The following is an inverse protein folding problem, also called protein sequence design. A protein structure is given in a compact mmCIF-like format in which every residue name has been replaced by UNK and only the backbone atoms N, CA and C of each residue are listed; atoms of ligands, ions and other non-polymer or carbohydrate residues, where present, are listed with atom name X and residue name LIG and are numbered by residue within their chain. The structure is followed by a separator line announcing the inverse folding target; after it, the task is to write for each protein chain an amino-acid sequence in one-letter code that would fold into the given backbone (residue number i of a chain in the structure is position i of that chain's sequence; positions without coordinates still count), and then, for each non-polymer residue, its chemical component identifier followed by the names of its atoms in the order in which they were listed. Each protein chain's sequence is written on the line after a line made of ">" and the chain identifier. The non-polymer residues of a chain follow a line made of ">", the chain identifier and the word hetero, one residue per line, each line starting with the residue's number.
data_IF_004008598516
#
_entry.id   IF_004008598516
#
_cell.length_a   1.000
_cell.length_b   1.000
_cell.length_c   1.000
_cell.angle_alpha   90.00
_cell.angle_beta   90.00
_cell.angle_gamma   90.00
#
_symmetry.space_group_name_H-M   'P 1'
#
loop_
_entity.id
_entity.type
_entity.pdbx_description
1 polymer ?
#
# COMPACT_ATOMS: atom_id res chain seq x y z
N UNK A 1 31.59 19.30 -20.20
CA UNK A 1 31.26 18.38 -19.30
C UNK A 1 31.36 16.63 -20.04
N UNK A 2 31.84 15.69 -19.61
CA UNK A 2 31.93 14.28 -19.91
C UNK A 2 31.07 14.26 -19.11
N UNK A 3 30.38 13.01 -19.55
CA UNK A 3 29.08 11.59 -18.59
C UNK A 3 30.95 10.94 -17.77
N UNK A 4 30.33 10.34 -16.43
CA UNK A 4 31.24 9.53 -16.26
C UNK A 4 30.42 8.21 -15.87
N UNK A 5 30.67 7.26 -16.68
CA UNK A 5 30.22 5.83 -16.32
C UNK A 5 30.47 5.41 -14.86
N UNK A 6 29.99 5.27 -14.35
CA UNK A 6 29.23 4.62 -13.03
C UNK A 6 29.59 2.88 -13.07
N UNK A 7 28.65 1.97 -13.57
CA UNK A 7 28.52 0.90 -13.80
C UNK A 7 29.78 0.71 -15.20
N UNK A 8 30.85 1.00 -15.43
CA UNK A 8 32.04 0.47 -16.44
C UNK A 8 32.94 0.90 -16.13
N UNK A 9 33.65 0.10 -16.81
CA UNK A 9 35.44 -0.21 -16.17
C UNK A 9 36.10 1.23 -17.22
N UNK A 10 36.48 1.83 -15.98
CA UNK A 10 37.56 3.31 -16.29
C UNK A 10 39.05 3.17 -15.90
N UNK A 11 39.16 1.81 -16.18
CA UNK A 11 40.51 1.46 -15.77
C UNK A 11 41.16 1.95 -13.84
N UNK A 12 40.10 1.42 -13.16
CA UNK A 12 40.22 1.69 -12.16
C UNK A 12 39.21 1.25 -11.33
N UNK A 13 38.81 0.59 -9.89
CA UNK A 13 37.87 0.49 -8.79
C UNK A 13 37.34 1.91 -8.75
N UNK A 14 36.20 2.11 -9.20
CA UNK A 14 35.61 3.32 -8.93
C UNK A 14 34.27 3.08 -8.69
N UNK A 15 33.34 2.71 -8.03
CA UNK A 15 32.00 2.63 -7.72
C UNK A 15 31.54 3.23 -5.95
N UNK A 16 31.52 4.95 -5.64
CA UNK A 16 31.27 5.36 -4.51
C UNK A 16 30.04 5.07 -4.08
N UNK A 17 30.12 4.90 -2.82
CA UNK A 17 28.87 4.57 -2.19
C UNK A 17 27.26 5.93 -2.47
N UNK A 18 27.66 6.99 -2.77
CA UNK A 18 26.86 7.73 -3.20
C UNK A 18 26.55 7.94 -4.37
N UNK A 19 27.14 6.98 -5.23
CA UNK A 19 27.02 6.56 -7.19
C UNK A 19 25.67 5.36 -7.27
N UNK A 20 25.77 4.56 -6.05
CA UNK A 20 25.41 3.40 -5.58
C UNK A 20 24.03 3.93 -5.21
N UNK A 21 24.23 4.63 -4.24
CA UNK A 21 23.29 5.40 -3.49
C UNK A 21 22.05 5.87 -4.32
N UNK A 22 22.44 6.47 -5.18
CA UNK A 22 21.75 7.27 -6.08
C UNK A 22 21.01 6.51 -6.82
N UNK A 23 21.80 5.12 -7.51
CA UNK A 23 21.31 4.02 -8.08
C UNK A 23 19.63 3.87 -7.37
N UNK A 24 19.87 3.40 -5.89
CA UNK A 24 18.82 2.38 -4.95
C UNK A 24 17.66 3.59 -4.83
N UNK A 25 17.86 4.93 -5.07
CA UNK A 25 16.85 5.51 -5.00
C UNK A 25 16.38 5.54 -6.52
N UNK A 26 16.78 6.03 -7.48
CA UNK A 26 16.14 6.05 -8.44
C UNK A 26 15.68 4.66 -9.24
N UNK A 27 15.54 3.66 -8.57
CA UNK A 27 14.79 2.34 -8.92
C UNK A 27 14.22 2.13 -8.02
N UNK A 28 14.21 1.95 -6.33
CA UNK A 28 13.30 1.71 -5.11
C UNK A 28 12.72 2.56 -5.07
N UNK A 29 12.83 4.17 -5.28
CA UNK A 29 12.79 5.48 -4.76
C UNK A 29 13.41 5.69 -3.32
N UNK A 30 13.25 7.02 -3.25
CA UNK A 30 13.71 8.25 -2.19
C UNK A 30 12.58 7.59 -1.55
N UNK A 31 13.68 8.10 -0.26
CA UNK A 31 13.18 8.23 1.35
C UNK A 31 13.97 6.62 1.79
N UNK A 32 12.92 6.34 3.01
CA UNK A 32 13.78 5.17 4.22
C UNK A 32 11.58 4.27 4.35
N UNK A 33 12.57 2.98 4.38
CA UNK A 33 11.61 2.17 4.29
C UNK A 33 12.24 0.56 4.27
N UNK A 34 12.00 -0.16 5.40
CA UNK A 34 12.45 -1.26 5.50
C UNK A 34 12.03 -2.56 4.12
N UNK A 35 13.12 -3.20 3.94
CA UNK A 35 12.77 -4.20 2.47
C UNK A 35 11.76 -5.76 3.35
N UNK A 36 11.20 -6.13 2.39
CA UNK A 36 10.03 -7.38 2.57
C UNK A 36 11.31 -8.01 2.68
N UNK A 37 11.98 -8.40 2.76
CA UNK A 37 13.40 -9.88 3.43
C UNK A 37 13.27 -10.03 4.54
N UNK A 38 13.57 -10.68 4.73
CA UNK A 38 14.03 -11.74 5.90
C UNK A 38 12.90 -11.51 7.27
N UNK A 39 13.92 -11.46 8.60
CA UNK A 39 11.97 -11.13 9.71
C UNK A 39 12.14 -9.57 9.61
N UNK A 40 12.00 -8.85 8.40
CA UNK A 40 11.76 -7.45 8.14
C UNK A 40 12.42 -6.51 9.64
N UNK A 41 12.94 -6.65 10.48
CA UNK A 41 13.84 -5.59 11.47
C UNK A 41 12.82 -6.17 12.52
N UNK A 42 11.85 -7.01 12.63
CA UNK A 42 10.96 -7.59 13.86
C UNK A 42 11.67 -6.72 15.04
N UNK A 43 10.68 -6.17 15.52
CA UNK A 43 10.72 -5.55 16.91
C UNK A 43 10.00 -6.80 18.25
N UNK A 44 10.64 -7.82 18.97
CA UNK A 44 10.38 -8.63 20.22
C UNK A 44 10.59 -8.29 21.48
N UNK A 45 9.99 -7.95 22.07
CA UNK A 45 10.33 -8.08 23.89
C UNK A 45 10.63 -9.30 24.24
N UNK A 46 12.13 -9.35 24.27
CA UNK A 46 12.51 -10.73 25.61
C UNK A 46 12.26 -10.59 26.99
N UNK A 47 12.12 -9.34 27.33
CA UNK A 47 12.32 -8.92 29.00
C UNK A 47 11.41 -8.09 29.17
N UNK A 48 11.04 -7.62 30.44
CA UNK A 48 10.41 -5.99 30.45
C UNK A 48 11.26 -5.05 29.97
N UNK A 49 12.89 -5.07 30.29
CA UNK A 49 14.19 -4.33 29.84
C UNK A 49 14.34 -4.88 28.60
N UNK A 50 14.11 -5.47 27.72
CA UNK A 50 14.69 -6.27 26.67
C UNK A 50 14.53 -5.96 24.96
N UNK A 51 14.51 -5.25 24.42
CA UNK A 51 13.99 -5.29 22.94
C UNK A 51 15.24 -6.04 21.63
N UNK A 52 14.68 -7.19 21.21
CA UNK A 52 15.21 -7.35 19.64
C UNK A 52 14.81 -6.98 18.85
N UNK A 53 15.28 -6.84 18.07
CA UNK A 53 15.44 -6.59 16.55
C UNK A 53 15.70 -7.82 16.03
N UNK A 54 14.86 -8.04 15.05
CA UNK A 54 15.34 -9.47 14.11
C UNK A 54 16.24 -8.68 12.76
N UNK A 55 17.05 -9.61 12.20
CA UNK A 55 17.12 -9.80 11.33
C UNK A 55 16.50 -9.15 9.84
N UNK A 56 16.96 -7.88 8.59
CA UNK A 56 16.38 -7.81 7.56
C UNK A 56 17.13 -6.63 6.86
N UNK A 57 16.55 -5.80 6.15
CA UNK A 57 17.42 -5.42 5.31
C UNK A 57 16.88 -3.95 5.25
N UNK A 58 17.18 -2.66 5.32
CA UNK A 58 16.70 -1.29 4.92
C UNK A 58 16.93 -0.42 4.39
N UNK A 59 16.62 0.69 3.85
CA UNK A 59 16.84 1.86 2.88
C UNK A 59 16.53 2.72 3.56
N UNK A 60 18.23 4.03 3.90
CA UNK A 60 18.11 5.25 4.22
C UNK A 60 18.75 6.07 3.41
N UNK A 61 17.71 6.98 2.96
CA UNK A 61 18.01 7.96 2.13
C UNK A 61 19.25 7.02 1.21
N UNK A 62 18.77 6.31 0.56
CA UNK A 62 19.36 5.45 -0.37
C UNK A 62 20.95 4.46 -0.19
N UNK A 63 20.59 4.67 1.41
CA UNK A 63 21.71 3.43 1.77
C UNK A 63 21.32 2.26 2.22
N UNK A 64 22.00 1.26 1.65
CA UNK A 64 21.17 -0.31 1.81
C UNK A 64 22.09 -0.62 3.27
N UNK A 65 20.63 -1.04 3.82
CA UNK A 65 21.62 -1.46 5.37
C UNK A 65 21.04 -3.18 5.46
N UNK A 66 21.95 -3.69 5.82
CA UNK A 66 21.50 -5.33 6.11
C UNK A 66 21.80 -5.32 8.05
N UNK A 67 21.13 -5.91 8.52
CA UNK A 67 21.29 -6.43 9.73
C UNK A 67 20.90 -8.25 9.77
N UNK A 68 22.29 -9.21 9.69
CA UNK A 68 22.09 -10.21 9.68
C UNK A 68 21.48 -10.91 11.01
N UNK A 69 21.95 -10.50 11.64
CA UNK A 69 21.39 -11.14 13.41
C UNK A 69 20.98 -10.35 13.91
N UNK A 70 19.79 -11.43 14.99
CA UNK A 70 19.35 -10.05 15.88
C UNK A 70 20.34 -9.10 17.13
N UNK A 71 19.73 -8.17 16.81
CA UNK A 71 20.39 -6.67 17.61
C UNK A 71 19.84 -6.68 19.14
N UNK A 72 20.27 -6.85 19.76
CA UNK A 72 19.56 -6.73 21.74
C UNK A 72 19.63 -5.41 21.55
N UNK A 73 18.62 -4.52 22.56
CA UNK A 73 18.69 -2.88 22.70
C UNK A 73 18.00 -3.22 24.42
N UNK A 74 18.54 -2.26 25.37
CA UNK A 74 18.13 -1.89 26.39
C UNK A 74 16.70 -0.94 26.64
N UNK A 75 15.58 -1.01 26.78
CA UNK A 75 14.42 -0.46 26.97
C UNK A 75 14.43 -0.02 28.97
N UNK A 76 14.72 0.92 29.06
CA UNK A 76 14.18 1.17 30.60
C UNK A 76 12.72 1.32 31.22
N UNK A 77 12.88 0.61 32.25
CA UNK A 77 11.60 0.36 33.08
C UNK A 77 10.75 1.69 33.14
N UNK A 78 9.26 1.48 32.74
CA UNK A 78 8.71 2.65 33.27
C UNK A 78 8.55 2.63 34.37
N UNK A 79 7.10 3.69 34.88
CA UNK A 79 7.28 4.54 36.16
C UNK A 79 5.31 4.35 36.53
N UNK A 80 5.35 3.88 37.92
CA UNK A 80 4.48 3.64 38.41
C UNK A 80 3.33 5.17 38.20
N UNK A 81 1.99 4.89 37.43
CA UNK A 81 1.48 6.03 36.75
C UNK A 81 1.78 6.87 35.88
N UNK A 82 2.41 6.43 35.08
CA UNK A 82 2.92 7.12 34.01
C UNK A 82 2.95 5.94 32.94
N UNK A 83 2.54 7.05 31.66
CA UNK A 83 2.46 6.51 30.32
C UNK A 83 3.67 6.99 29.61
N UNK A 84 4.64 6.11 28.59
CA UNK A 84 5.61 6.83 27.76
C UNK A 84 5.86 5.84 26.47
N UNK A 85 6.21 6.37 25.18
CA UNK A 85 5.96 6.01 24.35
C UNK A 85 8.02 6.18 24.15
N UNK A 86 8.63 4.66 23.73
CA UNK A 86 9.94 4.46 23.50
C UNK A 86 10.07 4.58 21.77
N UNK A 87 11.05 5.34 21.25
CA UNK A 87 11.04 5.04 19.69
C UNK A 87 12.67 3.88 19.59
N UNK A 88 12.40 3.10 19.09
CA UNK A 88 13.45 1.62 18.44
C UNK A 88 13.80 2.87 16.99
N UNK A 89 15.06 3.37 16.95
CA UNK A 89 15.46 3.73 15.09
C UNK A 89 16.75 3.36 14.99
N UNK A 90 17.12 3.14 13.70
CA UNK A 90 18.62 2.93 13.50
C UNK A 90 19.15 4.52 13.42
N UNK A 91 20.65 4.49 14.07
CA UNK A 91 21.20 5.36 13.64
C UNK A 91 21.79 5.65 12.63
N UNK A 92 22.15 6.88 11.72
CA UNK A 92 23.44 6.77 10.58
C UNK A 92 24.03 7.99 11.47
N UNK A 93 25.39 8.09 11.55
CA UNK A 93 26.21 8.81 11.47
C UNK A 93 27.78 8.97 10.40
N UNK A 94 27.91 9.61 10.88
CA UNK A 94 29.11 10.12 9.75
C UNK A 94 30.66 10.80 10.30
N UNK A 95 31.66 10.27 10.69
CA UNK A 95 32.70 10.68 10.70
C UNK A 95 33.03 11.53 9.79
N UNK A 96 33.04 12.96 10.50
CA UNK A 96 33.24 14.15 9.47
C UNK A 96 35.27 14.29 8.91
N UNK A 97 35.49 13.71 9.61
CA UNK A 97 37.00 13.56 9.48
C UNK A 97 37.53 12.61 8.60
N UNK A 98 37.15 11.16 8.79
CA UNK A 98 37.25 9.77 7.66
C UNK A 98 36.46 9.97 6.45
N UNK A 99 35.03 10.10 7.08
CA UNK A 99 33.70 10.11 6.02
C UNK A 99 33.35 8.95 6.19
N UNK A 100 33.74 8.03 7.26
CA UNK A 100 33.21 6.39 7.53
C UNK A 100 31.90 6.36 7.98
N UNK A 101 31.25 5.64 7.71
CA UNK A 101 29.30 5.73 7.53
C UNK A 101 28.81 4.55 8.99
N UNK A 102 28.16 5.02 9.92
CA UNK A 102 27.71 3.73 10.60
C UNK A 102 26.38 4.11 10.82
N UNK A 103 25.68 2.67 11.48
CA UNK A 103 24.47 2.89 11.29
C UNK A 103 24.55 1.85 12.57
N UNK A 104 23.71 2.21 13.63
CA UNK A 104 23.10 1.52 14.98
C UNK A 104 22.28 1.73 15.26
N UNK A 105 21.55 0.74 15.63
CA UNK A 105 19.95 0.21 16.79
C UNK A 105 20.19 1.21 17.76
N UNK A 106 19.18 1.85 18.31
CA UNK A 106 19.14 2.70 19.46
C UNK A 106 17.68 2.80 20.18
N UNK A 107 17.78 3.37 21.16
CA UNK A 107 16.64 3.34 21.82
C UNK A 107 16.24 4.92 22.20
N UNK A 108 15.55 5.71 21.96
CA UNK A 108 15.10 7.25 22.44
C UNK A 108 14.23 6.70 22.91
N UNK A 109 14.67 7.34 24.43
CA UNK A 109 13.19 7.34 25.50
C UNK A 109 12.09 8.33 25.09
N UNK A 110 10.99 7.88 25.55
CA UNK A 110 9.83 9.56 25.34
C UNK A 110 9.98 10.34 27.17
N UNK A 111 9.37 11.15 27.16
CA UNK A 111 8.79 11.93 28.06
C UNK A 111 7.72 10.84 28.60
N UNK A 112 7.78 10.87 29.92
CA UNK A 112 6.83 10.27 30.78
C UNK A 112 5.65 10.93 31.13
N UNK A 113 4.55 11.06 31.29
CA UNK A 113 3.43 11.65 31.15
C UNK A 113 2.21 10.96 31.50
N UNK A 114 1.15 11.74 32.51
CA UNK A 114 -0.28 10.67 33.08
C UNK A 114 -1.09 10.53 32.26
N UNK A 115 -1.12 11.08 31.29
CA UNK A 115 -2.23 10.47 29.84
C UNK A 115 -1.91 10.36 28.62
N UNK A 116 -2.47 10.17 28.03
CA UNK A 116 -1.68 9.93 26.39
C UNK A 116 -0.29 10.16 26.27
N UNK A 117 0.68 9.42 25.85
CA UNK A 117 1.97 9.12 25.92
C UNK A 117 2.12 9.66 24.11
N UNK A 118 2.96 10.64 23.78
CA UNK A 118 3.54 11.09 22.38
C UNK A 118 4.77 10.23 22.30
N UNK A 119 5.27 10.15 20.95
CA UNK A 119 6.51 9.80 20.96
C UNK A 119 7.22 10.64 20.87
N UNK A 120 8.79 10.62 21.64
CA UNK A 120 9.82 11.50 20.85
C UNK A 120 9.87 11.99 19.60
N UNK A 121 10.33 13.08 19.79
CA UNK A 121 10.69 14.01 18.70
C UNK A 121 12.30 13.53 18.12
N UNK A 122 12.10 12.62 16.81
CA UNK A 122 13.42 12.08 16.19
C UNK A 122 13.80 13.01 15.40
N UNK A 123 15.23 13.29 15.30
CA UNK A 123 15.40 13.82 13.93
C UNK A 123 16.02 12.97 12.87
N UNK A 124 15.56 13.21 11.68
CA UNK A 124 15.22 12.36 10.56
C UNK A 124 16.57 12.97 9.80
N UNK A 125 17.33 14.08 9.92
CA UNK A 125 18.14 14.49 8.95
C UNK A 125 18.07 14.54 7.85
N UNK A 126 18.73 14.10 6.58
CA UNK A 126 19.11 14.34 5.55
C UNK A 126 20.21 13.99 4.96
N UNK A 127 20.35 12.59 4.86
CA UNK A 127 21.79 12.05 4.45
C UNK A 127 22.38 11.81 3.40
N UNK A 128 21.20 12.54 2.13
CA UNK A 128 21.01 13.28 0.71
C UNK A 128 22.28 14.01 0.93
N UNK A 129 21.34 15.33 2.07
CA UNK A 129 21.88 16.54 1.91
C UNK A 129 23.12 16.78 2.52
N UNK A 130 23.95 15.66 3.23
CA UNK A 130 24.82 15.62 4.02
C UNK A 130 24.65 15.87 5.16
N UNK A 131 23.46 16.04 5.62
CA UNK A 131 23.89 15.44 7.20
C UNK A 131 24.68 14.42 7.85
N UNK A 132 25.26 14.83 9.02
CA UNK A 132 26.27 13.99 9.82
C UNK A 132 25.37 13.02 10.56
N UNK A 133 24.71 13.20 10.99
CA UNK A 133 23.77 12.47 11.69
C UNK A 133 22.26 12.42 11.09
N UNK A 134 21.77 11.01 11.20
CA UNK A 134 20.16 10.92 10.75
C UNK A 134 19.54 9.58 12.09
N UNK A 135 18.13 10.09 11.91
CA UNK A 135 17.53 8.78 12.38
C UNK A 135 16.00 8.17 11.50
N UNK A 136 16.22 6.91 11.45
CA UNK A 136 14.97 6.06 10.65
C UNK A 136 14.14 5.56 12.75
N UNK A 137 13.48 6.03 12.55
CA UNK A 137 12.05 5.58 13.25
C UNK A 137 12.05 4.27 12.65
N UNK A 138 11.95 2.92 13.37
CA UNK A 138 11.36 1.87 13.03
C UNK A 138 10.34 1.11 13.99
N UNK A 139 10.17 0.87 15.48
CA UNK A 139 9.31 0.24 16.25
C UNK A 139 9.07 1.48 17.37
N UNK A 140 7.80 1.50 17.98
CA UNK A 140 7.66 2.17 19.21
C UNK A 140 7.08 1.04 19.91
N UNK A 141 7.75 1.15 21.80
CA UNK A 141 7.46 0.28 22.26
C UNK A 141 6.43 1.21 22.82
N UNK A 142 5.22 1.14 23.38
CA UNK A 142 4.49 1.68 24.66
C UNK A 142 4.42 0.78 25.52
N UNK A 143 5.16 2.09 26.53
CA UNK A 143 4.98 2.27 28.36
C UNK A 143 4.17 2.52 28.70
N UNK A 144 3.35 1.37 29.76
CA UNK A 144 1.76 1.93 30.18
C UNK A 144 1.83 1.44 31.77
N UNK A 145 2.52 2.31 32.98
CA UNK A 145 2.90 1.68 33.98
C UNK A 145 4.45 1.57 33.98
N UNK A 146 4.36 0.24 34.30
CA UNK A 146 5.93 -0.56 34.63
C UNK A 146 6.61 -1.24 33.82
N UNK A 147 5.57 -1.94 33.09
CA UNK A 147 6.12 -3.09 31.74
C UNK A 147 5.58 -2.08 30.24
N UNK A 148 6.77 -2.32 29.24
CA UNK A 148 6.69 -2.23 28.02
C UNK A 148 5.22 -3.09 27.26
N UNK A 149 4.42 -2.67 26.77
CA UNK A 149 3.19 -3.28 25.68
C UNK A 149 4.07 -3.96 24.25
N UNK A 150 3.27 -4.06 23.52
CA UNK A 150 3.64 -4.88 22.61
C UNK A 150 4.24 -3.54 21.74
N UNK A 151 5.66 -4.15 20.91
CA UNK A 151 5.83 -3.41 19.69
C UNK A 151 4.99 -2.83 18.57
N UNK A 152 4.57 -1.68 18.34
CA UNK A 152 4.24 -1.18 17.04
C UNK A 152 4.82 -0.69 16.56
N UNK A 153 4.87 -1.01 14.69
CA UNK A 153 5.99 -0.91 13.77
C UNK A 153 5.69 0.19 12.95
N UNK A 154 6.22 1.53 12.82
CA UNK A 154 6.08 2.67 12.25
C UNK A 154 6.87 2.98 11.32
N UNK A 155 7.71 2.35 10.79
CA UNK A 155 8.54 2.64 9.24
C UNK A 155 7.71 1.93 8.55
N UNK A 156 7.88 2.16 7.52
CA UNK A 156 7.34 1.74 6.19
C UNK A 156 7.81 0.50 5.29
N UNK A 157 7.31 -0.16 5.05
CA UNK A 157 7.72 -1.46 4.51
C UNK A 157 7.38 -1.45 2.91
N UNK A 158 8.54 -1.38 2.35
CA UNK A 158 8.23 -1.21 0.81
C UNK A 158 7.80 -2.63 0.17
N UNK A 159 7.44 -2.07 -1.56
CA UNK A 159 6.83 -3.22 -2.03
C UNK A 159 7.50 -3.92 -2.53
N UNK A 160 7.28 -5.28 -3.29
CA UNK A 160 8.54 -5.76 -4.14
C UNK A 160 7.38 -5.03 -5.39
N UNK A 161 8.26 -5.82 -6.54
CA UNK A 161 7.93 -5.26 -8.29
C UNK A 161 6.78 -6.83 -8.22
N UNK A 162 6.79 -7.88 -7.72
CA UNK A 162 5.89 -8.25 -7.66
C UNK A 162 4.38 -8.06 -6.90
N UNK A 163 4.58 -7.36 -6.32
CA UNK A 163 3.64 -7.07 -5.06
C UNK A 163 2.88 -6.06 -6.57
N UNK A 164 3.31 -4.98 -6.87
CA UNK A 164 3.37 -3.78 -7.81
C UNK A 164 3.01 -4.08 -8.74
N UNK A 165 3.09 -5.76 -9.39
CA UNK A 165 2.57 -5.99 -10.58
C UNK A 165 1.39 -6.36 -10.61
N UNK A 166 0.98 -7.75 -9.48
CA UNK A 166 -0.40 -7.85 -9.07
C UNK A 166 -1.09 -6.59 -8.77
N UNK A 167 -0.94 -5.40 -7.97
CA UNK A 167 -1.46 -4.24 -7.79
C UNK A 167 -2.54 -3.64 -9.37
N UNK A 168 -1.47 -4.10 -10.16
CA UNK A 168 -1.95 -3.12 -11.32
C UNK A 168 -2.41 -4.22 -12.68
N UNK A 169 -2.78 -5.45 -12.27
CA UNK A 169 -3.27 -7.08 -12.87
C UNK A 169 -4.32 -7.44 -12.32
N UNK A 170 -5.07 -7.20 -11.72
CA UNK A 170 -6.21 -7.90 -11.25
C UNK A 170 -7.19 -8.12 -12.62
N UNK A 171 -6.87 -9.22 -12.77
CA UNK A 171 -7.50 -10.53 -13.95
C UNK A 171 -8.42 -11.27 -13.57
N UNK A 172 -9.23 -11.39 -12.23
CA UNK A 172 -9.96 -12.22 -11.60
C UNK A 172 -11.70 -11.27 -11.41
N UNK A 173 -12.44 -11.74 -12.34
CA UNK A 173 -13.73 -11.13 -12.18
C UNK A 173 -14.32 -11.80 -10.45
N UNK A 174 -15.04 -11.05 -10.02
CA UNK A 174 -15.99 -11.19 -9.20
C UNK A 174 -17.22 -10.86 -9.99
N UNK A 175 -18.70 -12.16 -8.96
CA UNK A 175 -20.26 -12.06 -10.00
C UNK A 175 -20.96 -11.47 -8.66
N UNK A 176 -21.40 -10.50 -9.06
CA UNK A 176 -22.62 -9.81 -8.57
C UNK A 176 -23.87 -11.12 -8.33
N UNK A 177 -23.91 -11.24 -10.23
CA UNK A 177 -25.00 -12.21 -10.92
C UNK A 177 -24.48 -12.99 -11.44
N UNK A 178 -24.69 -14.18 -11.12
CA UNK A 178 -24.66 -15.48 -12.61
C UNK A 178 -23.23 -15.53 -12.92
N UNK A 179 -23.29 -16.36 -13.79
CA UNK A 179 -21.71 -16.77 -14.64
C UNK A 179 -22.13 -16.45 -16.32
N UNK A 180 -20.70 -16.60 -16.84
CA UNK A 180 -20.59 -15.89 -18.44
C UNK A 180 -21.31 -17.43 -18.98
N UNK A 181 -22.06 -17.49 -20.06
CA UNK A 181 -22.13 -18.48 -20.72
C UNK A 181 -23.08 -18.68 -21.89
N UNK A 182 -23.29 -18.91 -22.89
CA UNK A 182 -24.21 -18.83 -23.92
C UNK A 182 -26.11 -18.86 -22.87
N UNK A 183 -26.66 -17.86 -23.35
CA UNK A 183 -27.92 -17.32 -22.61
C UNK A 183 -28.42 -17.18 -21.32
N UNK A 184 -26.81 -17.17 -20.37
CA UNK A 184 -26.79 -16.82 -19.31
C UNK A 184 -26.18 -15.50 -19.03
N UNK A 185 -27.99 -14.54 -17.83
CA UNK A 185 -27.25 -13.32 -17.48
C UNK A 185 -26.57 -13.66 -16.43
N UNK A 186 -25.40 -12.61 -16.62
CA UNK A 186 -24.49 -12.13 -15.58
C UNK A 186 -24.30 -10.76 -15.62
N UNK A 187 -23.62 -10.05 -14.41
CA UNK A 187 -23.44 -8.80 -13.92
C UNK A 187 -22.08 -8.87 -13.10
N UNK A 188 -20.80 -8.58 -13.53
CA UNK A 188 -19.40 -8.85 -12.35
C UNK A 188 -18.74 -7.56 -12.87
N UNK A 189 -17.92 -7.72 -11.79
CA UNK A 189 -16.66 -6.31 -11.27
C UNK A 189 -15.92 -6.68 -11.41
N UNK A 190 -14.59 -5.96 -11.18
CA UNK A 190 -13.28 -5.97 -10.82
C UNK A 190 -12.75 -4.24 -10.62
N UNK A 191 -11.84 -4.34 -10.12
CA UNK A 191 -10.65 -3.47 -9.20
C UNK A 191 -9.75 -3.51 -10.53
N UNK A 192 -9.70 -2.14 -11.69
CA UNK A 192 -8.46 -1.51 -12.56
C UNK A 192 -7.77 -0.44 -11.96
N UNK A 193 -6.73 -1.09 -11.18
CA UNK A 193 -6.07 0.46 -10.92
C UNK A 193 -6.92 1.16 -9.54
N UNK A 194 -7.08 2.60 -10.02
CA UNK A 194 -8.24 3.29 -9.13
C UNK A 194 -9.48 3.32 -9.82
N UNK A 195 -9.89 2.15 -10.88
CA UNK A 195 -11.23 2.34 -10.81
C UNK A 195 -11.51 0.77 -10.59
N UNK A 196 -13.33 1.06 -10.82
CA UNK A 196 -13.94 0.01 -10.76
C UNK A 196 -14.40 -0.46 -12.07
N UNK A 197 -14.21 -1.60 -12.68
CA UNK A 197 -15.06 -1.73 -14.22
C UNK A 197 -16.36 -3.00 -13.91
N UNK A 198 -17.54 -2.78 -14.38
CA UNK A 198 -18.40 -3.48 -14.08
C UNK A 198 -18.65 -3.48 -15.61
N UNK A 199 -19.06 -4.89 -15.92
CA UNK A 199 -19.56 -5.49 -17.15
C UNK A 199 -20.89 -6.37 -16.86
N UNK A 200 -21.84 -6.12 -17.95
CA UNK A 200 -22.93 -7.61 -18.00
C UNK A 200 -23.18 -7.83 -19.29
N UNK A 201 -24.27 -8.83 -19.08
CA UNK A 201 -24.85 -9.12 -20.13
C UNK A 201 -26.04 -9.89 -20.01
N UNK A 202 -27.23 -9.23 -20.27
CA UNK A 202 -27.91 -10.11 -20.02
C UNK A 202 -29.56 -10.13 -20.43
N UNK A 203 -30.42 -10.78 -20.80
CA UNK A 203 -31.84 -11.26 -21.29
C UNK A 203 -32.86 -10.47 -20.65
N UNK A 204 -33.23 -9.31 -21.36
CA UNK A 204 -34.52 -8.90 -20.24
C UNK A 204 -35.73 -8.84 -20.92
N UNK A 205 -36.74 -9.66 -20.49
CA UNK A 205 -38.15 -9.95 -21.27
C UNK A 205 -39.18 -8.76 -20.89
N UNK A 206 -38.64 -8.17 -19.57
CA UNK A 206 -39.62 -6.74 -19.28
C UNK A 206 -38.74 -5.39 -18.82
N UNK A 207 -39.68 -4.26 -19.06
CA UNK A 207 -39.07 -3.22 -18.75
C UNK A 207 -39.04 -2.86 -17.00
N UNK A 208 -38.96 -4.10 -16.22
CA UNK A 208 -39.05 -3.98 -14.53
C UNK A 208 -36.95 -3.78 -14.32
N UNK A 209 -37.76 -2.92 -13.75
CA UNK A 209 -36.11 -2.47 -12.74
C UNK A 209 -35.63 -3.75 -12.13
N UNK A 210 -34.38 -4.02 -12.20
CA UNK A 210 -33.57 -5.29 -11.86
C UNK A 210 -32.31 -4.77 -11.20
N UNK A 211 -32.61 -5.20 -9.58
CA UNK A 211 -31.63 -5.30 -8.90
C UNK A 211 -30.36 -6.43 -9.15
N UNK A 212 -29.41 -5.88 -9.39
CA UNK A 212 -28.50 -7.49 -9.54
C UNK A 212 -27.66 -7.89 -8.74
N UNK A 213 -27.62 -6.74 -7.53
CA UNK A 213 -26.92 -7.21 -5.80
C UNK A 213 -26.08 -5.55 -5.69
N UNK A 214 -24.97 -6.14 -4.66
CA UNK A 214 -24.41 -4.77 -4.07
C UNK A 214 -23.41 -4.69 -4.05
N UNK A 215 -22.07 -4.09 -4.49
CA UNK A 215 -21.09 -3.94 -4.31
C UNK A 215 -20.67 -3.84 -3.04
N UNK A 216 -19.28 -4.19 -2.85
CA UNK A 216 -18.89 -3.99 -1.83
C UNK A 216 -18.34 -2.67 -1.42
N UNK A 217 -18.11 -1.69 -0.18
CA UNK A 217 -18.43 -0.24 0.04
C UNK A 217 -16.26 -0.06 -0.62
N UNK A 218 -15.41 -0.33 -0.89
CA UNK A 218 -14.18 -0.31 -1.85
C UNK A 218 -14.60 -0.19 -2.50
N UNK A 219 -15.75 -0.62 -3.87
CA UNK A 219 -16.03 -0.41 -5.15
C UNK A 219 -16.55 0.19 -5.37
N UNK A 220 -17.39 0.77 -4.87
CA UNK A 220 -18.38 1.84 -4.69
C UNK A 220 -18.01 3.10 -5.38
N UNK A 221 -18.73 3.93 -6.42
CA UNK A 221 -18.51 5.19 -6.93
C UNK A 221 -18.21 6.28 -5.79
N UNK A 222 -16.96 6.74 -6.49
CA UNK A 222 -16.54 7.92 -5.10
C UNK A 222 -17.15 9.27 -5.51
N UNK A 223 -17.40 9.50 -6.65
CA UNK A 223 -18.13 10.75 -6.61
C UNK A 223 -19.44 10.79 -7.06
N UNK A 224 -20.34 10.02 -6.41
CA UNK A 224 -21.59 9.59 -6.79
C UNK A 224 -22.06 8.79 -7.56
N UNK A 225 -23.80 8.46 -7.52
CA UNK A 225 -23.92 7.87 -8.21
C UNK A 225 -23.62 7.45 -9.80
N UNK A 226 -23.59 6.74 -10.28
CA UNK A 226 -23.09 6.41 -11.86
C UNK A 226 -24.08 5.71 -12.46
N UNK A 227 -25.27 6.35 -13.59
CA UNK A 227 -25.98 6.21 -14.59
C UNK A 227 -25.05 6.07 -16.27
N UNK A 228 -25.63 4.65 -16.76
CA UNK A 228 -24.52 4.76 -18.13
C UNK A 228 -25.71 4.02 -18.77
N UNK A 229 -25.65 4.95 -20.34
CA UNK A 229 -26.80 4.05 -21.19
C UNK A 229 -26.21 2.50 -21.74
N UNK A 230 -27.03 1.34 -22.31
CA UNK A 230 -26.64 0.07 -21.93
C UNK A 230 -26.87 -0.28 -23.69
N UNK A 231 -26.27 -1.08 -24.38
CA UNK A 231 -26.47 -1.65 -25.90
C UNK A 231 -27.13 -2.67 -25.96
N UNK A 232 -28.36 -2.94 -26.61
CA UNK A 232 -29.32 -3.64 -26.68
C UNK A 232 -29.08 -4.69 -27.71
N UNK A 233 -29.44 -6.13 -28.39
CA UNK A 233 -28.73 -6.75 -29.07
C UNK A 233 -30.24 -7.35 -29.53
N UNK A 234 -31.28 -7.22 -30.32
CA UNK A 234 -31.93 -8.54 -31.05
C UNK A 234 -31.53 -9.77 -31.13
N UNK A 235 -32.68 -10.52 -31.21
CA UNK A 235 -32.31 -11.84 -32.01
C UNK A 235 -31.54 -12.10 -32.89
N UNK A 236 -32.33 -11.31 -34.18
CA UNK A 236 -31.74 -11.20 -35.47
C UNK A 236 -30.13 -10.56 -35.55
N UNK A 237 -30.07 -10.03 -34.15
CA UNK A 237 -28.13 -9.52 -34.45
C UNK A 237 -28.22 -8.10 -34.74
N UNK A 238 -29.34 -7.25 -34.70
CA UNK A 238 -29.39 -5.79 -35.15
C UNK A 238 -29.34 -5.02 -33.73
N UNK A 239 -28.72 -4.15 -33.46
CA UNK A 239 -27.85 -3.31 -32.49
C UNK A 239 -29.03 -2.26 -32.57
N UNK A 240 -30.07 -2.46 -31.65
CA UNK A 240 -30.58 -0.84 -30.79
C UNK A 240 -30.30 -0.11 -29.99
N UNK A 241 -30.47 1.30 -30.64
CA UNK A 241 -30.25 2.07 -29.70
C UNK A 241 -31.27 2.34 -28.72
N UNK A 242 -31.70 1.34 -27.44
CA UNK A 242 -32.85 0.90 -27.03
C UNK A 242 -32.80 1.91 -25.75
N UNK A 243 -33.17 2.98 -24.49
CA UNK A 243 -32.69 3.26 -23.16
C UNK A 243 -33.14 2.25 -22.73
N UNK A 244 -31.54 1.42 -22.41
CA UNK A 244 -31.65 0.53 -21.88
C UNK A 244 -30.52 1.53 -20.19
N UNK A 245 -30.51 1.16 -19.20
CA UNK A 245 -29.60 1.85 -18.29
C UNK A 245 -29.04 1.05 -17.21
N UNK A 246 -27.59 1.45 -16.78
CA UNK A 246 -27.12 0.78 -15.66
C UNK A 246 -27.11 1.48 -14.63
N UNK A 247 -27.99 1.37 -13.57
CA UNK A 247 -27.18 2.40 -12.13
C UNK A 247 -26.37 1.62 -11.54
N UNK A 248 -25.68 2.56 -10.79
CA UNK A 248 -24.68 2.22 -9.38
C UNK A 248 -24.98 3.09 -8.44
N UNK A 249 -24.78 2.37 -7.66
CA UNK A 249 -25.32 3.04 -6.11
C UNK A 249 -23.98 3.49 -5.12
N UNK A 250 -23.66 4.97 -4.86
CA UNK A 250 -22.52 5.20 -4.32
C UNK A 250 -22.66 5.12 -3.02
N UNK A 251 -23.76 4.92 -2.29
CA UNK A 251 -24.75 4.53 -0.90
C UNK A 251 -24.32 3.59 -0.27
N UNK A 252 -25.29 2.64 -1.27
CA UNK A 252 -25.80 1.05 -1.13
C UNK A 252 -24.66 0.17 -2.02
N UNK A 253 -24.23 0.49 -2.81
CA UNK A 253 -23.39 -0.36 -4.07
C UNK A 253 -24.45 -0.95 -4.89
N UNK A 254 -25.89 -1.03 -4.66
CA UNK A 254 -26.49 -1.34 -5.64
C UNK A 254 -26.32 -1.26 -6.91
N UNK A 255 -26.59 -2.63 -7.95
CA UNK A 255 -25.89 -2.31 -9.21
C UNK A 255 -27.67 -2.82 -9.46
N UNK A 256 -28.30 -1.48 -10.35
CA UNK A 256 -29.45 -2.14 -11.06
C UNK A 256 -29.25 -1.72 -12.66
N UNK A 257 -30.52 -2.85 -13.37
CA UNK A 257 -30.35 -3.04 -14.65
C UNK A 257 -32.15 -2.66 -14.77
N UNK A 258 -32.33 -2.06 -16.25
CA UNK A 258 -33.54 -1.99 -16.30
C UNK A 258 -33.06 -1.55 -18.31
N UNK A 259 -33.82 -1.89 -18.89
CA UNK A 259 -34.53 -1.50 -20.53
C UNK A 259 -35.82 -0.75 -20.72
N UNK A 260 -35.43 0.08 -21.63
CA UNK A 260 -36.87 1.13 -21.61
C UNK A 260 -38.25 0.00 -22.05
N UNK A 261 -39.56 0.73 -22.11
CA UNK A 261 -40.72 -0.06 -22.39
C UNK A 261 -40.87 -0.25 -23.07
N UNK A 262 -40.79 0.34 -24.35
CA UNK A 262 -40.94 0.39 -25.45
C UNK A 262 -40.12 -0.45 -26.70
N UNK A 263 -39.84 -1.55 -26.07
CA UNK A 263 -38.72 -2.13 -26.78
C UNK A 263 -38.78 -3.83 -26.86
N UNK A 264 -38.92 -4.64 -28.05
CA UNK A 264 -38.95 -5.96 -28.25
C UNK A 264 -38.60 -6.81 -26.74
N UNK A 265 -39.30 -7.81 -25.89
CA UNK A 265 -39.31 -8.21 -25.16
C UNK A 265 -37.97 -9.60 -25.99
N UNK A 266 -36.88 -9.85 -24.93
CA UNK A 266 -36.19 -10.62 -24.90
C UNK A 266 -34.81 -10.58 -25.80
N UNK A 267 -34.28 -9.42 -25.51
CA UNK A 267 -33.33 -8.49 -26.23
C UNK A 267 -32.17 -8.41 -25.45
N UNK A 268 -30.71 -9.13 -25.68
CA UNK A 268 -29.81 -9.03 -25.11
C UNK A 268 -29.18 -7.67 -24.87
N UNK A 269 -28.94 -7.38 -23.58
CA UNK A 269 -28.49 -5.86 -22.73
C UNK A 269 -27.04 -6.22 -22.49
N UNK A 270 -25.85 -5.71 -23.53
CA UNK A 270 -24.93 -5.93 -22.88
C UNK A 270 -23.97 -4.72 -23.07
N UNK A 271 -22.77 -4.49 -21.68
CA UNK A 271 -22.13 -3.31 -21.68
C UNK A 271 -21.24 -3.37 -20.90
N UNK A 272 -20.14 -2.32 -20.37
CA UNK A 272 -19.51 -2.16 -19.81
C UNK A 272 -19.22 -0.63 -19.60
N UNK A 273 -18.95 -0.52 -17.95
CA UNK A 273 -18.61 0.61 -17.15
C UNK A 273 -17.43 0.81 -16.12
N UNK A 274 -17.18 1.91 -16.36
CA UNK A 274 -16.27 1.85 -15.24
C UNK A 274 -15.89 3.75 -14.17
N UNK A 275 -15.64 3.45 -12.51
CA UNK A 275 -15.59 4.44 -12.36
C UNK A 275 -14.53 4.68 -11.19
N UNK A 276 -14.08 5.63 -11.17
CA UNK A 276 -13.43 5.89 -9.85
C UNK A 276 -13.47 5.36 -8.52
N UNK A 277 -12.82 4.87 -7.28
CA UNK A 277 -12.94 4.11 -6.32
C UNK A 277 -11.78 4.77 -5.33
#
# INVERSE_FOLDING_TARGET
>A
MAFDGVFAFQGKNHITASQLGRLVQGTAGDGRYVLPTQDRLQATMQTANKVVIGSGDLVMDGRYVTNETGAELTVESGTSGYNRNDIVALRYSKDGSTGVESFEPVVIKGAPVTGTAADPAVDAGAISDGSSEALMPLWRIPIRGLAPGTPERIAKVGKTLSEIGDSVSRSEWTYLYGEPGAGRSFVRYRRDGARCVLQWGATQGTSAYWAAGNLPEQMRPADGNVYVPGVCVSPNGTVENVCAYCYVSASTGEVGLQVAATTNRNVWNHGETSWFI
#
